data_IF_761670109239
#
_entry.id   IF_761670109239
#
_cell.length_a   1.000
_cell.length_b   1.000
_cell.length_c   1.000
_cell.angle_alpha   90.00
_cell.angle_beta   90.00
_cell.angle_gamma   90.00
#
_symmetry.space_group_name_H-M   'P 1'
#
loop_
_entity.id
_entity.type
_entity.pdbx_description
1 polymer ?
#
# COMPACT_ATOMS: atom_id res chain seq x y z
N UNK A 1 32.66 34.44 -8.35
CA UNK A 1 31.78 33.36 -7.65
C UNK A 1 31.24 32.50 -7.85
N UNK A 2 31.39 31.47 -6.81
CA UNK A 2 31.27 29.99 -7.80
C UNK A 2 29.96 29.37 -8.40
N UNK A 3 30.18 28.76 -9.78
CA UNK A 3 29.49 28.71 -10.68
C UNK A 3 28.50 28.12 -10.09
N UNK A 4 27.04 28.19 -9.59
CA UNK A 4 25.90 27.66 -9.41
C UNK A 4 25.58 26.78 -10.87
N UNK A 5 26.17 26.69 -11.59
CA UNK A 5 25.27 26.29 -12.65
C UNK A 5 24.65 24.88 -12.42
N UNK A 6 25.31 24.42 -11.80
CA UNK A 6 25.10 22.56 -10.94
C UNK A 6 23.59 22.59 -10.47
N UNK A 7 23.19 23.87 -9.90
CA UNK A 7 22.32 23.96 -8.39
C UNK A 7 20.94 23.85 -9.33
N UNK A 8 21.09 24.87 -10.58
CA UNK A 8 19.63 24.61 -11.41
C UNK A 8 19.79 23.45 -12.10
N UNK A 9 20.29 22.65 -12.72
CA UNK A 9 20.65 21.49 -13.26
C UNK A 9 20.21 20.66 -12.41
N UNK A 10 20.22 20.61 -11.09
CA UNK A 10 19.78 19.30 -9.79
C UNK A 10 18.17 19.58 -10.16
N UNK A 11 18.23 20.73 -9.69
CA UNK A 11 16.29 21.27 -9.32
C UNK A 11 15.77 21.00 -10.51
N UNK A 12 16.04 21.14 -12.25
CA UNK A 12 15.72 20.99 -13.01
C UNK A 12 15.46 18.91 -13.18
N UNK A 13 16.08 18.48 -13.24
CA UNK A 13 16.57 16.84 -12.68
C UNK A 13 15.61 16.52 -12.06
N UNK A 14 15.40 17.34 -10.20
CA UNK A 14 14.38 16.95 -9.27
C UNK A 14 12.94 16.95 -10.00
N UNK A 15 12.73 17.89 -10.55
CA UNK A 15 11.57 18.50 -11.17
C UNK A 15 11.08 16.90 -12.19
N UNK A 16 12.37 16.63 -13.49
CA UNK A 16 11.72 15.54 -13.90
C UNK A 16 11.53 14.60 -13.53
N UNK A 17 11.84 14.26 -12.69
CA UNK A 17 12.16 12.82 -11.08
C UNK A 17 10.63 12.82 -10.94
N UNK A 18 10.17 14.12 -10.18
CA UNK A 18 8.37 14.31 -10.17
C UNK A 18 7.55 13.85 -10.81
N UNK A 19 8.48 14.16 -12.24
CA UNK A 19 6.98 14.45 -13.63
C UNK A 19 6.92 12.88 -13.71
N UNK A 20 8.26 11.68 -13.61
CA UNK A 20 8.37 10.44 -14.28
C UNK A 20 8.96 9.73 -13.34
N UNK A 21 8.06 9.06 -12.54
CA UNK A 21 8.31 8.46 -11.21
C UNK A 21 8.71 6.66 -11.68
N UNK A 22 8.46 6.74 -13.16
CA UNK A 22 8.80 5.16 -13.74
C UNK A 22 10.54 5.33 -13.54
N UNK A 23 10.92 6.12 -13.36
CA UNK A 23 12.76 6.34 -13.28
C UNK A 23 13.21 6.26 -11.90
N UNK A 24 12.31 5.93 -10.97
CA UNK A 24 12.26 5.98 -9.81
C UNK A 24 14.08 4.90 -9.11
N UNK A 25 14.27 4.17 -10.29
CA UNK A 25 15.46 2.90 -9.46
C UNK A 25 16.75 4.39 -9.63
N UNK A 26 16.64 4.83 -10.52
CA UNK A 26 17.45 6.09 -10.84
C UNK A 26 17.94 6.93 -10.05
N UNK A 27 16.38 7.38 -9.53
CA UNK A 27 16.86 9.02 -8.12
C UNK A 27 18.01 8.02 -7.15
N UNK A 28 18.82 9.08 -6.68
CA UNK A 28 19.62 8.99 -5.55
C UNK A 28 20.32 10.26 -6.30
N UNK A 29 21.53 10.61 -4.60
CA UNK A 29 22.69 11.29 -4.83
C UNK A 29 23.74 10.94 -5.86
N UNK A 30 23.74 9.80 -5.97
CA UNK A 30 24.71 8.79 -6.79
C UNK A 30 25.21 9.70 -8.49
N UNK A 31 23.29 9.66 -8.71
CA UNK A 31 23.05 10.07 -10.30
C UNK A 31 22.90 11.76 -10.65
N UNK A 32 23.12 12.40 -9.45
CA UNK A 32 23.21 13.78 -9.22
C UNK A 32 24.70 13.83 -9.41
N UNK A 33 25.34 13.26 -8.57
CA UNK A 33 27.10 13.06 -8.69
C UNK A 33 28.01 12.73 -9.82
N UNK A 34 27.27 11.82 -10.84
CA UNK A 34 27.71 11.47 -11.78
C UNK A 34 27.13 12.45 -12.98
N UNK A 35 26.17 12.77 -12.99
CA UNK A 35 25.62 14.12 -14.01
C UNK A 35 26.20 15.41 -14.05
N UNK A 36 25.84 15.96 -12.60
CA UNK A 36 26.90 17.06 -12.42
C UNK A 36 27.86 17.56 -12.30
N UNK A 37 29.03 16.49 -11.95
CA UNK A 37 30.85 16.78 -11.44
C UNK A 37 30.67 17.51 -10.22
N UNK A 38 29.83 17.29 -9.34
CA UNK A 38 29.93 18.18 -8.13
C UNK A 38 29.82 16.60 -7.05
N UNK A 39 30.64 17.32 -5.75
CA UNK A 39 30.67 16.01 -5.01
C UNK A 39 29.11 16.50 -3.94
N UNK A 40 29.10 15.09 -3.66
CA UNK A 40 27.97 14.65 -2.24
C UNK A 40 28.05 15.54 -1.18
N UNK A 41 29.27 16.33 -0.89
CA UNK A 41 29.16 16.93 0.05
C UNK A 41 29.09 18.43 -0.25
N UNK A 42 29.17 18.42 -1.15
CA UNK A 42 28.83 20.00 -2.76
C UNK A 42 27.16 19.84 -2.37
N UNK A 43 26.71 19.00 -3.02
CA UNK A 43 25.20 18.58 -3.34
C UNK A 43 24.80 18.97 -1.65
N UNK A 44 25.08 18.53 -0.55
CA UNK A 44 24.30 18.41 1.01
C UNK A 44 24.58 19.88 1.33
N UNK A 45 25.23 20.82 1.24
CA UNK A 45 25.50 22.35 1.58
C UNK A 45 24.41 22.79 1.28
N UNK A 46 24.06 22.59 0.11
CA UNK A 46 22.80 23.62 -0.54
C UNK A 46 21.63 22.90 0.42
N UNK A 47 21.21 24.45 1.12
CA UNK A 47 19.71 23.88 1.56
C UNK A 47 18.34 23.32 0.34
N UNK A 48 18.76 24.78 -0.10
CA UNK A 48 17.62 24.76 -1.89
C UNK A 48 17.28 23.30 -1.95
N UNK A 49 18.66 22.78 -2.93
CA UNK A 49 18.49 20.99 -3.48
C UNK A 49 18.24 20.42 -2.36
N UNK A 50 18.32 19.96 -0.95
CA UNK A 50 18.24 19.13 -0.12
C UNK A 50 17.03 19.07 0.65
N UNK A 51 16.26 20.57 0.09
CA UNK A 51 14.75 20.69 0.74
C UNK A 51 14.36 19.65 -0.51
N UNK A 52 14.32 20.07 -1.74
CA UNK A 52 13.46 19.84 -2.96
C UNK A 52 13.71 18.45 -3.00
N UNK A 53 14.96 17.67 -2.78
CA UNK A 53 15.40 16.29 -3.06
C UNK A 53 14.42 15.55 -1.67
N UNK A 54 14.00 15.76 -0.85
CA UNK A 54 13.24 15.21 0.16
C UNK A 54 11.37 15.67 -0.31
N UNK A 55 11.35 16.11 -1.00
CA UNK A 55 10.43 16.51 -0.95
C UNK A 55 9.25 15.38 -2.09
N UNK A 56 10.52 15.65 -3.57
CA UNK A 56 10.57 14.64 -4.52
C UNK A 56 10.93 12.93 -4.19
N UNK A 57 11.55 12.76 -3.12
CA UNK A 57 11.72 11.55 -2.05
C UNK A 57 10.63 11.04 -2.38
N UNK A 58 9.22 11.61 -1.25
CA UNK A 58 8.47 11.52 -0.78
C UNK A 58 7.08 11.25 -1.56
N UNK A 59 7.65 12.18 -2.94
CA UNK A 59 6.43 11.83 -3.90
C UNK A 59 7.08 10.32 -4.36
N UNK A 60 8.28 10.30 -4.93
CA UNK A 60 8.48 8.64 -5.61
C UNK A 60 8.53 7.80 -4.24
N UNK A 61 8.27 7.86 -2.68
CA UNK A 61 7.92 7.05 -2.22
C UNK A 61 6.27 6.13 -2.10
N UNK A 62 5.56 6.59 -3.07
CA UNK A 62 4.43 6.24 -3.42
C UNK A 62 4.70 5.19 -4.53
N UNK A 63 5.70 5.13 -5.12
CA UNK A 63 5.51 4.71 -6.96
C UNK A 63 6.64 3.43 -6.58
N UNK A 64 6.76 2.52 -7.14
CA UNK A 64 7.38 1.47 -7.26
C UNK A 64 8.55 1.33 -8.27
N UNK A 65 9.89 0.85 -7.95
CA UNK A 65 10.85 0.70 -9.10
C UNK A 65 10.72 0.05 -9.98
N UNK A 66 10.61 0.24 -11.22
CA UNK A 66 10.31 -0.34 -11.86
C UNK A 66 11.76 -0.77 -13.20
N UNK A 67 12.42 -1.97 -12.78
CA UNK A 67 13.63 -2.36 -13.31
C UNK A 67 13.63 -2.29 -14.87
N UNK A 68 14.00 -1.72 -15.75
CA UNK A 68 14.43 -1.46 -17.22
C UNK A 68 14.16 -3.11 -17.85
N UNK A 69 13.78 -3.71 -17.18
CA UNK A 69 13.82 -5.04 -18.14
C UNK A 69 12.01 -5.91 -18.24
N UNK A 70 11.33 -5.18 -16.97
CA UNK A 70 10.45 -6.25 -16.68
C UNK A 70 9.24 -5.20 -16.65
N UNK A 71 8.16 -5.27 -17.37
CA UNK A 71 6.85 -4.20 -17.42
C UNK A 71 6.43 -3.67 -15.91
N UNK A 72 5.28 -3.76 -15.28
CA UNK A 72 4.76 -2.77 -14.22
C UNK A 72 4.74 -3.79 -13.07
N UNK A 73 5.16 -4.34 -12.35
CA UNK A 73 4.72 -5.02 -11.23
C UNK A 73 4.51 -4.41 -9.43
N UNK A 74 3.09 -4.38 -9.60
CA UNK A 74 3.22 -3.78 -8.19
C UNK A 74 3.59 -4.27 -7.33
N UNK A 75 4.18 -3.34 -5.98
CA UNK A 75 4.62 -3.75 -4.48
C UNK A 75 4.50 -4.94 -4.02
N UNK A 76 5.49 -5.45 -3.59
CA UNK A 76 6.07 -7.08 -2.78
C UNK A 76 4.97 -6.67 -1.64
N UNK A 77 5.53 -4.97 -0.92
CA UNK A 77 4.35 -4.43 0.37
C UNK A 77 2.76 -4.76 0.02
N UNK A 78 2.33 -4.77 -1.14
CA UNK A 78 0.91 -4.91 -1.45
C UNK A 78 0.90 -6.71 -1.55
N UNK A 79 1.14 -7.20 -2.01
CA UNK A 79 1.36 -8.86 -1.62
C UNK A 79 1.70 -8.92 -0.02
N UNK A 80 2.08 -8.42 0.89
CA UNK A 80 1.87 -8.75 2.21
C UNK A 80 0.37 -8.36 2.65
N UNK A 81 0.26 -7.24 2.36
CA UNK A 81 -1.22 -6.00 2.76
C UNK A 81 -2.34 -6.97 2.19
N UNK A 82 -2.05 -7.27 1.06
CA UNK A 82 -3.03 -8.78 0.18
C UNK A 82 -3.46 -9.72 1.58
N UNK A 83 -1.78 -10.52 1.59
CA UNK A 83 -1.88 -11.45 2.36
C UNK A 83 -2.47 -11.25 3.65
N UNK A 84 -2.25 -10.40 4.34
CA UNK A 84 -2.43 -9.90 5.95
C UNK A 84 -4.02 -9.92 5.59
N UNK A 85 -4.76 -8.93 4.90
CA UNK A 85 -6.17 -9.05 4.53
C UNK A 85 -6.79 -10.12 3.99
N UNK A 86 -5.82 -10.92 3.30
CA UNK A 86 -6.98 -12.24 3.05
C UNK A 86 -6.90 -13.00 4.01
N UNK A 87 -5.93 -12.96 5.09
CA UNK A 87 -6.02 -14.08 6.25
C UNK A 87 -7.24 -13.50 7.43
N UNK A 88 -7.13 -12.18 7.30
CA UNK A 88 -8.05 -11.16 7.86
C UNK A 88 -10.07 -11.73 7.41
N UNK A 89 -9.62 -11.42 6.30
CA UNK A 89 -10.92 -11.76 5.41
C UNK A 89 -11.42 -13.93 6.19
N UNK A 90 -10.45 -14.52 6.19
CA UNK A 90 -10.70 -15.86 6.65
C UNK A 90 -11.29 -15.35 8.22
N UNK A 91 -10.28 -15.23 8.85
CA UNK A 91 -10.87 -15.45 9.88
C UNK A 91 -12.36 -14.69 10.72
N UNK A 92 -12.37 -13.32 9.61
CA UNK A 92 -13.78 -13.00 9.67
C UNK A 92 -14.89 -13.83 9.07
N UNK A 93 -14.64 -14.61 7.60
CA UNK A 93 -15.64 -15.49 7.77
C UNK A 93 -15.69 -16.76 8.41
N UNK A 94 -14.38 -17.21 9.02
CA UNK A 94 -14.93 -18.43 10.76
C UNK A 94 -15.85 -17.85 11.54
N UNK A 95 -15.52 -16.83 11.68
CA UNK A 95 -16.37 -15.79 13.26
C UNK A 95 -17.86 -15.82 12.38
N UNK A 96 -18.11 -15.64 11.23
CA UNK A 96 -19.27 -15.30 10.89
C UNK A 96 -20.23 -16.82 10.96
N UNK A 97 -19.39 -17.91 10.14
CA UNK A 97 -19.89 -19.09 10.32
C UNK A 97 -20.32 -19.56 12.13
N UNK A 98 -19.13 -19.29 13.07
CA UNK A 98 -19.24 -19.73 14.51
C UNK A 98 -20.81 -18.98 14.68
N UNK A 99 -20.91 -17.92 14.31
CA UNK A 99 -22.18 -17.02 14.89
C UNK A 99 -23.41 -17.37 14.07
N UNK A 100 -23.39 -18.06 12.88
CA UNK A 100 -24.57 -18.18 12.59
C UNK A 100 -24.71 -19.79 12.81
N UNK A 101 -23.63 -20.95 13.76
CA UNK A 101 -24.19 -21.98 14.44
C UNK A 101 -24.42 -21.47 15.74
N UNK A 102 -24.01 -20.97 16.33
CA UNK A 102 -24.67 -20.00 17.64
C UNK A 102 -25.80 -19.35 17.73
N UNK A 103 -26.63 -18.70 16.35
CA UNK A 103 -28.13 -18.54 16.17
C UNK A 103 -28.77 -19.61 15.73
N UNK A 104 -28.66 -20.42 14.98
CA UNK A 104 -29.17 -21.62 14.92
C UNK A 104 -29.23 -22.34 16.23
N UNK A 105 -28.28 -22.65 17.12
CA UNK A 105 -28.60 -22.84 18.43
C UNK A 105 -29.10 -22.32 19.54
N UNK A 106 -29.57 -21.23 19.77
CA UNK A 106 -30.93 -20.44 19.77
C UNK A 106 -31.58 -20.40 19.47
N UNK A 107 -32.39 -20.85 18.15
CA UNK A 107 -33.22 -20.85 17.47
C UNK A 107 -33.85 -22.48 17.49
N UNK A 108 -33.22 -23.46 17.78
CA UNK A 108 -33.52 -24.51 17.97
C UNK A 108 -34.18 -24.62 20.02
N UNK A 109 -33.00 -23.79 20.69
CA UNK A 109 -33.89 -23.83 22.10
C UNK A 109 -35.37 -23.09 22.03
N UNK A 110 -35.14 -21.77 21.12
CA UNK A 110 -36.35 -21.33 20.77
C UNK A 110 -37.94 -22.36 20.82
N UNK A 111 -37.70 -23.20 19.72
CA UNK A 111 -38.42 -24.02 19.44
C UNK A 111 -38.99 -25.38 20.28
N UNK A 112 -37.67 -25.59 20.82
CA UNK A 112 -37.81 -26.78 22.06
C UNK A 112 -38.74 -25.75 23.41
N UNK A 113 -38.99 -25.03 23.36
CA UNK A 113 -40.05 -23.87 24.53
C UNK A 113 -41.26 -23.94 23.75
N UNK A 114 -41.45 -24.22 22.45
CA UNK A 114 -43.06 -23.76 21.75
C UNK A 114 -42.76 -22.20 21.29
N UNK A 115 -41.80 -21.57 21.54
CA UNK A 115 -41.25 -20.08 21.12
C UNK A 115 -41.68 -19.89 19.59
N UNK A 116 -42.39 -19.78 18.87
CA UNK A 116 -42.48 -19.30 17.45
C UNK A 116 -41.50 -18.46 16.91
N UNK A 117 -40.05 -18.78 16.09
CA UNK A 117 -38.92 -18.25 15.72
C UNK A 117 -39.46 -17.05 14.38
N UNK A 118 -40.36 -17.22 14.16
CA UNK A 118 -41.05 -16.32 12.82
C UNK A 118 -41.08 -14.90 13.04
N UNK A 119 -41.01 -14.89 14.35
CA UNK A 119 -40.97 -13.13 14.55
C UNK A 119 -39.72 -13.09 14.79
N UNK A 120 -38.81 -13.54 14.57
CA UNK A 120 -37.31 -13.09 14.53
C UNK A 120 -36.35 -13.54 13.13
N UNK A 121 -37.37 -14.48 12.33
CA UNK A 121 -36.78 -15.03 10.53
C UNK A 121 -36.68 -13.69 9.77
N UNK A 122 -35.53 -13.48 9.71
CA UNK A 122 -35.69 -13.03 8.27
C UNK A 122 -35.18 -13.89 7.36
N UNK A 123 -35.66 -13.90 6.17
CA UNK A 123 -35.89 -14.44 5.02
C UNK A 123 -35.03 -15.43 4.71
N UNK A 124 -33.65 -15.27 4.82
CA UNK A 124 -32.30 -15.73 4.16
C UNK A 124 -31.05 -16.45 5.52
N UNK A 125 -31.98 -17.56 5.68
CA UNK A 125 -30.86 -18.76 6.65
C UNK A 125 -31.02 -20.09 5.79
N UNK A 126 -30.17 -20.74 5.43
CA UNK A 126 -30.41 -21.95 5.15
C UNK A 126 -30.37 -23.05 6.69
N UNK A 127 -31.12 -23.92 6.81
CA UNK A 127 -31.61 -24.95 7.38
C UNK A 127 -30.17 -25.93 7.42
N UNK A 128 -29.29 -26.49 9.04
CA UNK A 128 -28.56 -27.60 8.75
C UNK A 128 -29.16 -28.51 8.42
N UNK A 129 -29.36 -28.96 7.00
CA UNK A 129 -30.01 -30.76 7.03
C UNK A 129 -28.75 -31.98 8.33
N UNK A 130 -29.47 -32.56 9.21
CA UNK A 130 -29.19 -33.40 9.73
C UNK A 130 -28.99 -34.60 8.90
N UNK A 131 -27.60 -35.36 8.62
CA UNK A 131 -27.30 -36.22 7.68
C UNK A 131 -26.97 -37.83 9.07
#
# INVERSE_FOLDING_TARGET
MANRNWESKALSSLQWFAENPEFKGEFGHQYFVDNLGVSRMTLNRSKKYMKRYREVKEILKGYQSTEPNTGPAPADGMKQKLASKNKQIEDLKNQVEKLQLRLNDCYQMLEDHNIDPQFVYTQRLKKHREV
#
